data_IF_889043615675
#
_entry.id   IF_889043615675
#
_cell.length_a   1.000
_cell.length_b   1.000
_cell.length_c   1.000
_cell.angle_alpha   90.00
_cell.angle_beta   90.00
_cell.angle_gamma   90.00
#
_symmetry.space_group_name_H-M   'P 1'
#
loop_
_entity.id
_entity.type
_entity.pdbx_description
1 polymer ?
#
# COMPACT_ATOMS: atom_id res chain seq x y z
N UNK A 1 -17.63 -7.75 22.96
CA UNK A 1 -17.42 -7.89 21.78
C UNK A 1 -16.85 -9.39 21.70
N UNK A 2 -17.50 -10.51 20.85
CA UNK A 2 -15.87 -11.46 20.52
C UNK A 2 -14.85 -10.29 20.03
N UNK A 3 -13.48 -11.03 20.35
CA UNK A 3 -12.68 -10.53 18.99
C UNK A 3 -12.70 -10.22 17.88
N UNK A 4 -12.30 -9.72 17.59
CA UNK A 4 -12.50 -9.47 16.37
C UNK A 4 -11.27 -9.81 15.24
N UNK A 5 -11.24 -10.63 14.32
CA UNK A 5 -10.34 -11.61 13.07
C UNK A 5 -9.97 -10.25 12.00
N UNK A 6 -8.61 -9.71 11.60
CA UNK A 6 -8.78 -8.96 11.08
C UNK A 6 -7.91 -9.50 9.70
N UNK A 7 -8.01 -9.47 8.28
CA UNK A 7 -7.04 -10.46 7.60
C UNK A 7 -6.20 -8.78 6.75
N UNK A 8 -5.22 -9.04 6.58
CA UNK A 8 -4.28 -7.74 6.33
C UNK A 8 -3.61 -8.26 4.95
N UNK A 9 -3.76 -7.93 4.04
CA UNK A 9 -3.15 -8.25 2.51
C UNK A 9 -2.59 -6.97 1.31
N UNK A 10 -1.20 -7.22 0.98
CA UNK A 10 -0.24 -6.62 0.02
C UNK A 10 0.22 -7.29 -1.16
N UNK A 11 0.01 -6.14 -2.05
CA UNK A 11 0.41 -7.21 -3.39
C UNK A 11 0.85 -5.67 -4.07
N UNK A 12 2.03 -5.57 -4.69
CA UNK A 12 2.72 -4.85 -5.59
C UNK A 12 2.23 -5.88 -7.11
N UNK A 13 1.20 -4.99 -7.92
CA UNK A 13 1.09 -5.69 -8.87
C UNK A 13 1.90 -5.20 -10.59
N UNK A 14 2.80 -4.84 -10.12
CA UNK A 14 3.99 -4.39 -11.17
C UNK A 14 3.19 -3.79 -12.65
N UNK A 15 2.17 -2.64 -12.64
CA UNK A 15 2.04 -1.89 -13.46
C UNK A 15 1.24 -2.74 -14.19
N UNK A 16 0.41 -3.77 -13.94
CA UNK A 16 -0.46 -3.98 -14.69
C UNK A 16 -1.78 -3.81 -15.15
N UNK A 17 -2.52 -3.44 -14.04
CA UNK A 17 -3.95 -2.44 -14.28
C UNK A 17 -5.07 -3.83 -14.50
N UNK A 18 -5.60 -4.09 -15.64
CA UNK A 18 -6.29 -4.51 -16.10
C UNK A 18 -6.11 -5.76 -16.26
N UNK A 19 -5.01 -6.08 -17.19
CA UNK A 19 -3.76 -7.48 -17.42
C UNK A 19 -3.79 -8.38 -16.39
N UNK A 20 -3.83 -7.80 -15.08
CA UNK A 20 -3.65 -8.54 -13.34
C UNK A 20 -4.93 -9.27 -13.37
N UNK A 21 -5.77 -9.50 -14.09
CA UNK A 21 -6.90 -9.92 -13.51
C UNK A 21 -7.17 -10.75 -15.27
N UNK A 22 -8.37 -12.04 -15.01
CA UNK A 22 -8.24 -12.69 -13.82
C UNK A 22 -6.93 -13.94 -13.24
N UNK A 23 -6.75 -13.04 -11.82
CA UNK A 23 -6.03 -13.86 -10.91
C UNK A 23 -7.25 -14.40 -10.22
N UNK A 24 -6.60 -16.24 -9.74
CA UNK A 24 -7.78 -16.50 -8.28
C UNK A 24 -7.07 -16.03 -7.13
N UNK A 25 -7.67 -15.17 -6.93
CA UNK A 25 -7.70 -14.73 -5.43
C UNK A 25 -7.46 -15.50 -4.21
N UNK A 26 -7.94 -16.79 -4.31
CA UNK A 26 -8.22 -18.06 -3.25
C UNK A 26 -7.55 -18.12 -2.35
N UNK A 27 -6.10 -17.62 -2.52
CA UNK A 27 -4.18 -18.50 -1.82
C UNK A 27 -4.20 -17.13 -1.23
N UNK A 28 -5.07 -15.65 -0.87
CA UNK A 28 -4.66 -14.81 -0.13
C UNK A 28 -5.91 -14.26 0.45
N UNK A 29 -7.18 -15.10 0.32
CA UNK A 29 -8.51 -15.22 0.97
C UNK A 29 -8.63 -16.50 1.91
N UNK A 30 -8.46 -17.51 1.49
CA UNK A 30 -7.88 -18.52 1.81
C UNK A 30 -7.59 -18.63 3.48
N UNK A 31 -6.71 -18.11 3.69
CA UNK A 31 -4.92 -18.51 5.14
C UNK A 31 -6.29 -18.88 6.31
N UNK A 32 -7.79 -17.85 6.26
CA UNK A 32 -8.67 -17.82 6.92
C UNK A 32 -8.78 -19.05 7.48
N UNK A 33 -9.07 -20.11 6.56
CA UNK A 33 -9.65 -21.52 6.82
C UNK A 33 -8.96 -22.80 6.76
N UNK A 34 -7.64 -22.62 6.66
CA UNK A 34 -6.91 -23.69 7.38
C UNK A 34 -6.28 -23.18 8.58
N UNK A 35 -6.26 -21.56 8.60
CA UNK A 35 -6.12 -20.79 10.31
C UNK A 35 -6.97 -21.14 11.51
N UNK A 36 -8.27 -21.08 10.71
CA UNK A 36 -9.41 -21.50 11.57
C UNK A 36 -9.71 -23.06 12.29
N UNK A 37 -8.93 -23.71 11.05
CA UNK A 37 -8.91 -25.50 11.21
C UNK A 37 -7.78 -25.60 12.97
N UNK A 38 -6.57 -24.88 12.43
CA UNK A 38 -5.57 -24.32 13.71
C UNK A 38 -6.44 -24.11 14.83
N UNK A 39 -7.22 -23.15 15.20
CA UNK A 39 -7.50 -22.52 16.10
C UNK A 39 -8.96 -23.09 16.68
N UNK A 40 -9.29 -23.48 16.12
CA UNK A 40 -10.35 -24.50 16.38
C UNK A 40 -10.13 -26.00 17.03
N UNK A 41 -8.69 -26.33 16.53
CA UNK A 41 -8.38 -27.58 17.36
C UNK A 41 -7.78 -27.88 18.91
N UNK A 42 -7.73 -26.28 18.92
CA UNK A 42 -6.86 -25.72 20.11
C UNK A 42 -7.74 -25.27 20.99
N UNK A 43 -8.80 -25.15 20.43
CA UNK A 43 -10.48 -24.75 21.75
C UNK A 43 -10.84 -25.81 22.00
N UNK A 44 -11.35 -25.56 23.32
CA UNK A 44 -12.58 -26.88 23.58
C UNK A 44 -14.05 -27.14 23.02
N UNK A 45 -14.00 -26.37 22.20
CA UNK A 45 -15.44 -26.02 21.73
C UNK A 45 -15.54 -26.74 19.59
N UNK A 46 -15.97 -27.57 19.85
CA UNK A 46 -16.12 -28.25 18.22
C UNK A 46 -17.11 -27.87 17.30
N UNK A 47 -17.18 -26.16 17.30
CA UNK A 47 -18.32 -25.82 16.27
C UNK A 47 -17.68 -24.51 15.59
N UNK A 48 -18.22 -24.70 13.98
CA UNK A 48 -17.38 -23.41 12.98
C UNK A 48 -16.36 -22.55 12.79
N UNK A 49 -16.03 -22.96 11.53
CA UNK A 49 -14.95 -21.87 10.39
C UNK A 49 -15.23 -20.72 11.14
N UNK A 50 -14.13 -19.94 11.57
CA UNK A 50 -14.97 -18.69 11.77
C UNK A 50 -13.77 -17.16 10.80
N UNK A 51 -14.41 -16.82 9.77
CA UNK A 51 -13.75 -16.06 8.51
C UNK A 51 -13.52 -14.78 9.29
N UNK A 52 -12.81 -14.16 8.58
CA UNK A 52 -12.22 -12.73 9.05
C UNK A 52 -13.14 -11.73 9.03
N UNK A 53 -13.91 -10.64 10.53
CA UNK A 53 -14.43 -9.63 10.54
C UNK A 53 -14.08 -8.72 9.59
N UNK A 54 -12.89 -8.58 9.02
CA UNK A 54 -12.61 -7.34 8.44
C UNK A 54 -11.36 -7.84 7.42
N UNK A 55 -11.68 -7.72 6.24
CA UNK A 55 -10.57 -7.85 5.06
C UNK A 55 -10.10 -6.87 4.42
N UNK A 56 -8.85 -6.71 4.78
CA UNK A 56 -8.07 -4.94 4.08
C UNK A 56 -7.56 -5.43 3.19
N UNK A 57 -7.29 -5.28 2.16
CA UNK A 57 -6.45 -5.16 0.77
C UNK A 57 -5.47 -4.07 0.44
N UNK A 58 -4.31 -3.90 -0.04
CA UNK A 58 -3.37 -2.98 -0.23
C UNK A 58 -2.88 -3.42 -1.21
N UNK A 59 -3.06 -2.20 -2.54
CA UNK A 59 -2.43 -2.45 -3.66
C UNK A 59 -1.54 -1.67 -3.92
N UNK A 60 -0.14 -1.78 -4.74
CA UNK A 60 1.19 -0.47 -5.04
C UNK A 60 0.99 -0.83 -6.69
N UNK A 61 1.23 0.04 -7.68
CA UNK A 61 1.24 -0.20 -8.99
C UNK A 61 0.75 -0.66 -9.61
N UNK A 62 -0.70 -0.48 -9.33
CA UNK A 62 -1.75 -0.92 -9.64
C UNK A 62 -2.20 -0.81 -11.00
N UNK A 63 -2.03 0.18 -11.60
CA UNK A 63 -1.58 0.36 -12.80
C UNK A 63 -0.26 1.25 -13.84
N UNK A 64 -0.74 0.92 -14.45
CA UNK A 64 0.58 2.11 -15.57
C UNK A 64 0.71 3.61 -14.84
N UNK A 65 1.75 4.26 -14.66
CA UNK A 65 2.37 5.60 -14.45
C UNK A 65 1.26 6.53 -14.98
N UNK A 66 1.18 6.80 -16.47
CA UNK A 66 0.34 6.94 -17.19
C UNK A 66 -0.97 7.54 -17.13
N UNK A 67 -1.31 6.39 -16.40
CA UNK A 67 -3.36 6.34 -16.16
C UNK A 67 -2.82 6.14 -14.91
N UNK A 68 -2.22 6.12 -14.13
CA UNK A 68 -2.74 6.45 -12.46
C UNK A 68 -1.94 7.72 -12.11
N UNK A 69 -1.46 8.49 -13.01
CA UNK A 69 -0.67 9.99 -12.79
C UNK A 69 -2.15 11.13 -13.69
N UNK A 70 -2.97 10.52 -14.80
CA UNK A 70 -4.03 10.91 -15.37
C UNK A 70 -4.78 10.95 -14.24
N UNK A 71 -4.77 10.03 -13.58
CA UNK A 71 -6.10 9.52 -12.27
C UNK A 71 -7.33 8.80 -13.49
N UNK A 72 -6.73 7.66 -14.10
CA UNK A 72 -7.89 6.89 -14.79
C UNK A 72 -7.69 5.65 -13.98
N UNK A 73 -7.89 5.44 -12.88
CA UNK A 73 -7.97 4.70 -11.72
C UNK A 73 -8.90 3.87 -11.49
N UNK A 74 -10.13 4.63 -11.59
CA UNK A 74 -11.71 4.42 -11.16
C UNK A 74 -11.52 3.20 -11.46
N UNK A 75 -12.06 2.53 -13.34
CA UNK A 75 -12.08 1.06 -13.63
C UNK A 75 -11.01 0.39 -12.98
N UNK A 76 -9.76 0.31 -12.78
CA UNK A 76 -9.51 -0.72 -12.29
C UNK A 76 -9.50 -0.66 -10.84
N UNK A 77 -9.68 0.10 -10.22
CA UNK A 77 -10.14 -0.06 -8.42
C UNK A 77 -11.71 -0.59 -8.36
N UNK A 78 -12.77 -0.46 -9.69
CA UNK A 78 -13.75 -0.88 -9.42
C UNK A 78 -13.76 -2.54 -9.73
N UNK A 79 -13.03 -2.70 -11.10
CA UNK A 79 -13.13 -4.04 -11.30
C UNK A 79 -11.94 -4.90 -10.26
N UNK A 80 -11.67 -4.74 -9.31
CA UNK A 80 -10.29 -5.07 -8.33
C UNK A 80 -11.79 -5.38 -7.11
N UNK A 81 -12.54 -4.68 -7.12
CA UNK A 81 -13.59 -4.55 -6.29
C UNK A 81 -14.26 -5.88 -6.09
N UNK A 82 -15.08 -5.45 -7.70
CA UNK A 82 -16.09 -6.54 -8.08
C UNK A 82 -15.54 -7.99 -7.97
N UNK A 83 -14.08 -8.10 -7.91
CA UNK A 83 -13.37 -9.82 -8.09
C UNK A 83 -12.66 -10.22 -6.75
N UNK A 84 -12.72 -8.92 -5.68
CA UNK A 84 -12.47 -9.54 -4.41
C UNK A 84 -13.39 -9.98 -3.85
N UNK A 85 -14.63 -8.87 -4.06
CA UNK A 85 -15.79 -9.55 -3.45
C UNK A 85 -16.01 -10.60 -3.72
N UNK A 86 -16.65 -11.10 -5.25
CA UNK A 86 -17.01 -12.09 -5.49
C UNK A 86 -16.07 -13.21 -5.43
N UNK A 87 -15.02 -13.21 -5.11
CA UNK A 87 -14.14 -14.15 -4.30
C UNK A 87 -13.79 -14.64 -2.92
N UNK A 88 -14.44 -13.80 -2.32
CA UNK A 88 -14.39 -13.73 -0.64
C UNK A 88 -15.45 -14.28 -0.40
N UNK A 89 -16.59 -13.77 -0.95
CA UNK A 89 -18.37 -14.43 -0.66
C UNK A 89 -17.83 -16.05 -1.15
N UNK A 90 -17.72 -16.26 -2.53
CA UNK A 90 -17.52 -17.64 -2.89
C UNK A 90 -16.85 -18.71 -1.90
N UNK A 91 -15.55 -18.17 -1.38
CA UNK A 91 -14.37 -18.76 -0.39
C UNK A 91 -14.91 -19.07 0.70
N UNK A 92 -15.52 -17.94 2.00
CA UNK A 92 -15.87 -17.76 2.74
C UNK A 92 -17.22 -18.89 3.34
N UNK A 93 -18.40 -18.64 2.21
CA UNK A 93 -19.82 -18.97 2.33
C UNK A 93 -20.38 -17.74 3.12
N UNK A 94 -19.72 -17.09 3.35
CA UNK A 94 -20.09 -15.70 4.00
C UNK A 94 -20.71 -14.19 3.24
N UNK A 95 -21.18 -13.18 3.40
CA UNK A 95 -21.67 -12.30 2.92
C UNK A 95 -20.58 -10.65 3.24
N UNK A 96 -19.91 -10.18 2.41
CA UNK A 96 -19.28 -9.15 2.87
C UNK A 96 -19.80 -7.78 2.51
N UNK A 97 -19.71 -6.48 2.55
CA UNK A 97 -20.09 -5.53 2.48
C UNK A 97 -18.20 -4.85 1.93
N UNK A 98 -18.25 -3.77 1.19
CA UNK A 98 -17.41 -3.18 0.96
C UNK A 98 -17.80 -2.50 2.36
N UNK A 99 -16.76 -1.58 3.22
CA UNK A 99 -16.54 -0.27 4.00
C UNK A 99 -16.35 0.77 3.26
N UNK A 100 -15.13 0.88 2.54
CA UNK A 100 -14.84 2.01 1.33
C UNK A 100 -13.55 1.32 0.83
N UNK A 101 -12.94 2.36 -0.33
CA UNK A 101 -12.09 1.87 -0.90
C UNK A 101 -11.22 3.43 -1.47
N UNK A 102 -10.01 3.22 -1.94
CA UNK A 102 -9.19 4.47 -2.07
C UNK A 102 -8.53 4.31 -2.93
N UNK A 103 -7.71 5.23 -4.29
CA UNK A 103 -6.63 4.87 -4.68
C UNK A 103 -6.02 6.30 -4.92
N UNK A 104 -5.14 6.52 -4.92
CA UNK A 104 -3.78 7.59 -5.35
C UNK A 104 -3.07 7.45 -6.26
N UNK A 105 -3.04 7.75 -7.11
CA UNK A 105 -1.87 7.11 -8.26
C UNK A 105 -2.29 5.46 -8.57
N UNK A 106 -0.93 4.99 -8.15
CA UNK A 106 -1.06 3.75 -8.29
C UNK A 106 -1.46 2.45 -7.16
N UNK A 107 -1.31 3.46 -5.36
CA UNK A 107 -1.52 2.99 -4.47
C UNK A 107 -3.28 3.10 -3.97
N UNK A 108 -3.20 1.63 -3.79
CA UNK A 108 -4.83 1.64 -3.68
C UNK A 108 -5.28 0.66 -2.07
N UNK A 109 -6.66 0.81 -1.37
CA UNK A 109 -6.41 0.27 -0.58
C UNK A 109 -8.29 -0.02 -0.63
N UNK A 110 -8.66 -1.00 -0.49
CA UNK A 110 -10.04 -1.51 -0.20
C UNK A 110 -10.48 -2.01 0.87
N UNK A 111 -11.48 -2.24 1.74
CA UNK A 111 -11.28 -2.86 3.22
C UNK A 111 -12.97 -3.28 2.87
N UNK A 112 -13.14 -4.35 3.46
CA UNK A 112 -14.36 -5.24 4.14
C UNK A 112 -14.91 -5.63 4.90
N UNK A 113 -16.11 -5.89 5.28
CA UNK A 113 -16.48 -6.25 6.71
C UNK A 113 -17.20 -7.20 6.82
N UNK A 114 -17.51 -8.35 7.76
CA UNK A 114 -18.72 -9.24 7.16
C UNK A 114 -19.78 -8.26 7.65
N UNK A 115 -21.36 -8.88 6.79
CA UNK A 115 -22.63 -8.19 6.56
C UNK A 115 -23.26 -8.83 7.88
N UNK A 116 -22.76 -9.91 8.49
CA UNK A 116 -23.81 -10.34 9.93
C UNK A 116 -22.88 -9.20 10.92
N UNK A 117 -21.78 -8.70 11.04
CA UNK A 117 -21.07 -7.88 12.25
C UNK A 117 -21.01 -6.22 11.90
N UNK A 118 -19.13 -6.08 11.06
CA UNK A 118 -18.67 -4.80 11.02
C UNK A 118 -19.29 -3.60 9.94
N UNK A 119 -19.95 -4.84 8.99
CA UNK A 119 -20.27 -3.67 8.03
C UNK A 119 -21.38 -3.20 8.13
N UNK A 120 -22.19 -3.68 9.30
CA UNK A 120 -23.83 -3.04 9.70
C UNK A 120 -23.37 -1.77 10.88
N UNK A 121 -22.24 -2.02 11.55
CA UNK A 121 -21.93 -0.96 12.55
C UNK A 121 -20.93 -0.20 12.03
N UNK A 122 -20.27 -0.35 11.46
CA UNK A 122 -19.12 1.08 11.01
C UNK A 122 -19.62 1.90 10.66
N UNK A 123 -18.90 3.03 11.25
CA UNK A 123 -19.52 4.30 10.94
C UNK A 123 -18.30 5.40 10.70
N UNK A 124 -18.16 6.71 10.48
CA UNK A 124 -17.53 7.99 10.33
C UNK A 124 -16.38 7.62 9.51
N UNK A 125 -16.89 6.73 8.14
CA UNK A 125 -15.94 6.38 7.46
C UNK A 125 -15.17 7.20 6.39
N UNK A 126 -13.50 7.57 6.28
CA UNK A 126 -13.41 8.48 5.74
C UNK A 126 -12.13 7.86 5.21
N UNK A 127 -11.63 8.77 3.83
CA UNK A 127 -10.74 8.18 3.75
C UNK A 127 -9.55 9.62 3.34
N UNK A 128 -8.07 9.06 3.30
CA UNK A 128 -7.16 9.82 3.19
C UNK A 128 -6.38 9.66 2.18
N UNK A 129 -5.57 10.68 1.15
CA UNK A 129 -4.20 10.60 0.83
C UNK A 129 -2.83 11.09 0.96
N UNK A 130 -1.62 10.77 0.51
CA UNK A 130 -0.37 12.20 0.28
C UNK A 130 0.46 11.17 -0.76
N UNK A 131 0.84 11.74 -1.45
CA UNK A 131 1.88 11.59 -2.18
C UNK A 131 3.90 12.33 -1.77
N UNK A 132 4.72 11.39 -1.83
CA UNK A 132 5.83 11.51 -1.58
C UNK A 132 6.74 11.56 -2.72
N UNK A 133 6.06 11.18 -3.68
CA UNK A 133 6.84 11.74 -5.48
C UNK A 133 7.19 12.49 -5.81
N UNK A 134 8.66 12.92 -6.43
CA UNK A 134 9.03 14.57 -6.78
C UNK A 134 7.82 15.18 -7.13
N UNK A 135 7.79 16.60 -5.91
CA UNK A 135 6.67 17.33 -6.14
C UNK A 135 5.39 16.83 -5.39
N UNK A 136 5.47 16.15 -4.31
CA UNK A 136 4.53 14.86 -3.33
C UNK A 136 4.07 14.29 -4.69
N UNK A 137 4.04 14.11 -5.54
CA UNK A 137 3.22 13.07 -6.94
C UNK A 137 3.07 11.92 -6.60
N UNK A 138 2.26 11.70 -7.33
CA UNK A 138 1.29 9.90 -5.83
C UNK A 138 1.90 8.68 -6.64
N UNK A 139 3.31 8.80 -7.64
CA UNK A 139 3.84 7.70 -7.49
C UNK A 139 4.16 6.64 -6.75
N UNK A 140 4.50 7.57 -5.09
CA UNK A 140 4.81 7.16 -4.13
C UNK A 140 4.28 7.58 -2.85
N UNK A 141 3.49 7.39 -2.15
CA UNK A 141 2.79 7.80 -0.69
C UNK A 141 1.84 6.87 -0.10
N UNK A 142 1.26 7.35 0.21
CA UNK A 142 0.06 6.61 1.40
C UNK A 142 -1.41 6.69 0.51
N UNK A 143 -1.97 5.78 1.02
CA UNK A 143 -3.94 6.09 0.73
C UNK A 143 -3.83 5.14 2.23
N UNK A 144 -5.26 5.93 2.83
CA UNK A 144 -5.46 5.31 4.20
C UNK A 144 -6.94 5.57 4.52
N UNK A 145 -7.46 4.43 5.11
CA UNK A 145 -9.44 4.20 5.53
C UNK A 145 -9.69 4.36 7.17
N UNK A 146 -10.23 5.08 7.27
CA UNK A 146 -10.57 4.97 8.91
C UNK A 146 -12.05 4.72 8.82
N UNK A 147 -12.48 4.26 9.98
CA UNK A 147 -13.72 3.87 10.22
C UNK A 147 -13.88 3.68 11.81
N UNK A 148 -15.47 3.64 12.47
CA UNK A 148 -15.63 3.92 14.12
C UNK A 148 -16.74 2.40 13.98
N UNK A 149 -16.56 1.80 14.91
CA UNK A 149 -17.23 0.52 15.30
C UNK A 149 -17.69 1.26 16.62
N UNK A 150 -18.86 1.35 16.68
CA UNK A 150 -19.45 2.06 18.14
C UNK A 150 -19.72 0.71 19.06
N UNK A 151 -19.53 1.19 20.40
CA UNK A 151 -19.29 -0.15 21.28
C UNK A 151 -21.30 -0.53 21.49
N UNK A 152 -21.11 -1.86 21.72
CA UNK A 152 -22.21 -2.60 22.05
C UNK A 152 -23.61 -1.74 22.82
N UNK A 153 -22.77 -1.41 24.20
CA UNK A 153 -23.93 -0.64 25.37
C UNK A 153 -23.75 0.82 24.80
N UNK A 154 -23.54 1.29 23.64
CA UNK A 154 -24.14 2.73 23.56
C UNK A 154 -22.85 3.96 23.73
N UNK A 155 -21.75 3.26 23.96
CA UNK A 155 -20.24 3.89 24.49
C UNK A 155 -19.56 4.05 23.09
N UNK A 156 -18.60 5.29 22.62
CA UNK A 156 -18.14 5.44 21.81
C UNK A 156 -17.15 4.38 21.09
N UNK A 157 -17.00 3.23 21.60
CA UNK A 157 -16.30 2.51 21.25
C UNK A 157 -14.88 2.56 20.25
N UNK A 158 -14.41 2.27 19.33
CA UNK A 158 -13.07 2.08 18.85
C UNK A 158 -12.99 2.43 17.48
N UNK A 159 -12.02 3.65 16.87
CA UNK A 159 -11.12 3.38 15.93
C UNK A 159 -10.82 2.58 14.98
N UNK A 160 -10.82 2.23 14.02
CA UNK A 160 -10.07 1.36 12.93
C UNK A 160 -9.31 1.74 12.17
N UNK A 161 -8.18 2.34 12.00
CA UNK A 161 -7.44 3.17 10.80
C UNK A 161 -6.40 2.16 9.85
N UNK A 162 -6.91 1.86 8.71
CA UNK A 162 -6.41 1.06 7.93
C UNK A 162 -5.11 2.10 6.80
N UNK A 163 -4.14 1.72 6.89
CA UNK A 163 -2.88 2.34 5.93
C UNK A 163 -2.38 1.71 4.82
N UNK A 164 -2.44 1.78 3.68
CA UNK A 164 -1.55 0.98 2.64
C UNK A 164 -0.56 2.28 1.86
N UNK A 165 0.99 1.71 2.21
CA UNK A 165 2.27 2.81 1.99
C UNK A 165 3.03 2.29 0.51
N UNK A 166 3.53 3.06 -0.02
CA UNK A 166 4.42 2.93 -1.43
C UNK A 166 5.67 3.74 -1.00
N UNK A 167 6.74 3.31 -0.62
CA UNK A 167 7.75 4.02 -0.28
C UNK A 167 8.81 3.83 -1.30
N UNK A 168 9.79 4.96 -1.27
CA UNK A 168 10.59 4.96 -2.36
C UNK A 168 11.55 4.29 -2.37
N UNK A 169 12.01 3.38 -3.72
CA UNK A 169 12.46 2.41 -4.00
C UNK A 169 14.03 2.19 -4.43
N UNK A 170 14.94 1.75 -4.21
CA UNK A 170 16.45 0.60 -4.48
C UNK A 170 16.85 1.21 -2.86
N UNK A 171 18.07 0.42 -3.09
CA UNK A 171 18.85 0.12 -1.24
C UNK A 171 19.41 0.92 -0.81
N UNK A 172 20.47 1.69 -1.77
CA UNK A 172 20.68 3.39 -1.99
C UNK A 172 19.68 4.95 -0.80
N UNK A 173 18.53 4.47 -1.45
CA UNK A 173 17.29 6.12 -0.82
C UNK A 173 16.88 5.37 0.38
N UNK A 174 17.60 4.52 1.37
CA UNK A 174 17.42 4.49 2.71
C UNK A 174 16.59 5.73 3.32
N UNK A 175 17.56 6.40 3.21
CA UNK A 175 16.72 8.50 3.89
C UNK A 175 15.83 8.63 3.20
N UNK A 176 15.45 8.54 2.09
CA UNK A 176 14.38 8.96 1.68
C UNK A 176 13.15 7.83 1.53
N UNK A 177 13.25 7.14 2.44
CA UNK A 177 12.22 6.01 2.81
C UNK A 177 11.55 6.47 4.31
N UNK A 178 12.49 6.69 4.81
CA UNK A 178 12.50 7.46 6.14
C UNK A 178 11.75 8.89 5.72
N UNK A 179 12.33 9.61 5.32
CA UNK A 179 11.49 10.89 5.28
C UNK A 179 9.96 10.37 4.41
N UNK A 180 10.22 9.67 3.78
CA UNK A 180 8.70 9.05 3.27
C UNK A 180 7.40 9.20 4.34
N UNK A 181 7.94 7.90 5.34
CA UNK A 181 7.63 8.09 6.57
C UNK A 181 7.17 8.86 7.22
N UNK A 182 8.45 9.83 7.58
CA UNK A 182 7.43 11.03 8.76
C UNK A 182 6.64 12.05 7.43
N UNK A 183 7.09 12.14 6.27
CA UNK A 183 5.81 13.04 5.84
C UNK A 183 4.53 12.71 5.42
N UNK A 184 4.33 11.36 5.45
CA UNK A 184 3.01 10.17 5.48
C UNK A 184 2.52 10.75 6.69
N UNK A 185 2.82 10.60 7.85
CA UNK A 185 2.34 10.57 9.52
C UNK A 185 2.10 11.86 9.44
N UNK A 186 2.84 13.38 8.95
CA UNK A 186 2.36 14.54 9.07
C UNK A 186 1.57 14.62 8.11
N UNK A 187 1.27 13.93 7.15
CA UNK A 187 -0.12 14.26 5.64
C UNK A 187 -0.92 13.53 5.60
N UNK A 188 -1.07 12.29 6.02
CA UNK A 188 -1.80 11.34 6.24
C UNK A 188 -3.22 12.01 6.89
N UNK A 189 -3.55 12.58 6.65
CA UNK A 189 -4.81 13.49 8.05
C UNK A 189 -6.21 13.13 7.53
N UNK A 190 -6.51 12.79 8.93
CA UNK A 190 -8.10 12.08 9.41
C UNK A 190 -8.54 13.18 10.16
N UNK A 191 -10.11 13.56 10.18
CA UNK A 191 -10.50 14.23 10.97
C UNK A 191 -10.74 14.16 12.10
N UNK A 192 -10.52 15.55 13.23
CA UNK A 192 -10.41 15.01 14.57
C UNK A 192 -11.96 14.43 15.19
N UNK A 193 -12.01 13.75 15.77
CA UNK A 193 -13.71 13.03 16.65
C UNK A 193 -13.85 14.67 17.46
N UNK A 194 -13.16 15.40 17.97
CA UNK A 194 -13.54 16.46 19.39
C UNK A 194 -13.95 17.92 18.01
N UNK A 195 -13.32 17.60 17.12
CA UNK A 195 -13.95 19.31 16.16
C UNK A 195 -13.73 19.12 14.81
N UNK A 196 -14.68 19.68 13.54
CA UNK A 196 -14.91 19.28 12.38
C UNK A 196 -13.65 19.83 12.06
N UNK A 197 -12.61 20.88 12.42
CA UNK A 197 -11.92 21.91 11.32
C UNK A 197 -10.46 20.98 11.88
N UNK A 198 -10.17 20.60 12.66
CA UNK A 198 -8.79 20.21 13.45
C UNK A 198 -8.37 18.61 12.36
N UNK A 199 -7.50 18.27 11.87
CA UNK A 199 -7.25 17.13 11.37
C UNK A 199 -5.61 16.60 12.29
N UNK A 200 -6.17 15.20 12.29
CA UNK A 200 -4.95 14.23 13.61
C UNK A 200 -4.33 13.23 12.09
N UNK A 201 -3.37 13.00 13.26
CA UNK A 201 -2.55 12.06 12.52
C UNK A 201 -3.10 10.66 12.59
N UNK A 202 -2.44 9.98 11.48
CA UNK A 202 -3.02 7.86 11.84
C UNK A 202 -2.82 7.33 12.69
N UNK A 203 -2.24 8.18 14.23
CA UNK A 203 -1.74 7.70 14.82
C UNK A 203 -3.03 7.63 16.05
N UNK A 204 -3.69 8.70 15.99
CA UNK A 204 -5.04 9.29 16.76
C UNK A 204 -6.28 7.71 16.45
N UNK A 205 -6.19 6.99 16.83
CA UNK A 205 -6.96 5.78 16.80
C UNK A 205 -6.96 5.04 17.61
N UNK A 206 -7.94 3.59 17.56
CA UNK A 206 -7.83 2.74 18.43
C UNK A 206 -6.68 1.61 18.03
N UNK A 207 -6.87 1.24 17.00
CA UNK A 207 -6.24 0.12 16.10
C UNK A 207 -5.25 0.74 14.67
N UNK A 208 -4.56 0.39 14.35
CA UNK A 208 -3.79 1.08 13.40
C UNK A 208 -2.21 -0.22 12.42
N UNK A 209 -3.21 -0.04 11.17
CA UNK A 209 -2.79 -1.04 10.37
C UNK A 209 -1.94 -0.22 9.23
N UNK A 210 -1.14 -1.01 9.26
CA UNK A 210 -0.02 -0.68 7.78
C UNK A 210 0.15 -1.61 7.11
N UNK A 211 -0.22 -1.59 5.77
CA UNK A 211 0.00 -2.71 4.47
C UNK A 211 0.86 -2.20 3.53
N UNK A 212 2.02 -2.62 2.66
CA UNK A 212 2.30 -2.36 1.76
C UNK A 212 3.95 -2.98 1.22
N UNK A 213 4.21 -2.03 0.25
CA UNK A 213 5.76 -2.03 -0.29
C UNK A 213 6.13 -1.14 0.12
N UNK A 214 6.66 -1.57 1.49
CA UNK A 214 7.54 -0.48 2.24
C UNK A 214 9.05 -0.20 1.63
N UNK A 215 9.66 -1.07 0.68
CA UNK A 215 10.53 -0.96 0.27
C UNK A 215 12.19 -1.02 0.58
N UNK A 216 12.29 -1.67 1.90
CA UNK A 216 13.46 -1.67 2.56
C UNK A 216 13.93 -2.84 2.51
N UNK A 217 15.43 -3.39 2.16
CA UNK A 217 16.00 -3.86 1.26
C UNK A 217 16.86 -4.48 2.63
N UNK A 218 17.05 -6.13 1.51
CA UNK A 218 18.32 -6.49 2.83
C UNK A 218 19.71 -5.97 1.98
N UNK A 219 20.48 -5.69 3.22
CA UNK A 219 21.99 -4.78 2.51
C UNK A 219 23.07 -5.26 3.62
N UNK A 220 23.62 -6.58 2.88
CA UNK A 220 24.91 -6.99 4.34
C UNK A 220 25.90 -5.75 3.70
N UNK A 221 26.99 -5.99 5.22
CA UNK A 221 28.05 -4.92 4.93
C UNK A 221 28.80 -5.80 3.96
N UNK A 222 30.05 -4.64 4.19
CA UNK A 222 30.88 -5.71 2.68
C UNK A 222 31.67 -5.83 2.83
N UNK A 223 31.93 -6.75 4.08
CA UNK A 223 32.79 -8.07 4.64
C UNK A 223 31.93 -9.31 4.64
N UNK A 224 30.42 -8.95 4.27
CA UNK A 224 30.12 -10.13 4.24
C UNK A 224 30.28 -10.84 3.07
N UNK A 225 30.79 -12.75 2.82
CA UNK A 225 30.93 -12.80 1.88
C UNK A 225 30.15 -13.19 0.88
N UNK A 226 28.77 -13.16 0.68
CA UNK A 226 27.66 -12.56 0.01
C UNK A 226 27.21 -11.84 -0.41
N UNK A 227 28.30 -10.35 -0.33
CA UNK A 227 27.95 -9.01 -0.39
C UNK A 227 28.32 -9.22 -2.46
N UNK A 228 26.87 -8.64 -3.25
CA UNK A 228 27.44 -8.10 -4.40
C UNK A 228 26.73 -9.59 -5.04
N UNK A 229 26.64 -11.17 -4.78
CA UNK A 229 26.21 -11.84 -5.27
C UNK A 229 24.59 -11.86 -4.90
N UNK A 230 23.40 -11.15 -5.73
CA UNK A 230 22.12 -11.78 -5.38
C UNK A 230 21.45 -13.32 -5.69
N UNK A 231 22.40 -14.05 -6.44
CA UNK A 231 22.02 -14.96 -6.77
C UNK A 231 22.24 -15.74 -5.67
N UNK A 232 23.73 -15.86 -5.38
CA UNK A 232 23.88 -16.42 -3.66
C UNK A 232 22.73 -16.41 -2.99
N UNK A 233 23.04 -14.82 -2.54
CA UNK A 233 21.85 -14.35 -2.09
C UNK A 233 20.43 -15.08 -1.86
N UNK A 234 20.12 -15.36 -3.13
CA UNK A 234 18.71 -16.04 -3.62
C UNK A 234 18.63 -16.92 -2.52
N UNK A 235 19.77 -18.34 -3.40
CA UNK A 235 19.87 -19.82 -3.01
C UNK A 235 20.02 -19.76 -1.26
N UNK A 236 20.76 -18.73 -0.78
CA UNK A 236 20.81 -19.08 0.90
C UNK A 236 19.46 -19.19 1.39
N UNK A 237 18.84 -17.62 0.99
CA UNK A 237 17.53 -17.61 1.56
C UNK A 237 16.20 -18.55 1.51
N UNK A 238 16.46 -20.19 0.88
CA UNK A 238 15.73 -20.67 0.58
C UNK A 238 15.64 -21.27 2.19
N UNK A 239 16.64 -21.27 2.80
CA UNK A 239 17.10 -21.89 4.00
C UNK A 239 16.37 -21.08 5.13
N UNK A 240 15.60 -22.09 6.03
CA UNK A 240 14.78 -20.62 6.86
C UNK A 240 15.76 -20.37 7.92
N UNK A 241 16.98 -20.97 8.61
CA UNK A 241 18.08 -20.83 9.04
C UNK A 241 18.90 -19.37 8.45
N UNK A 242 19.07 -19.32 7.43
CA UNK A 242 19.76 -18.27 6.52
C UNK A 242 18.66 -17.17 6.90
N UNK A 243 17.86 -17.06 6.28
CA UNK A 243 16.55 -16.18 6.31
C UNK A 243 16.15 -15.48 7.92
N UNK A 244 16.63 -16.35 8.99
CA UNK A 244 16.90 -15.97 10.49
C UNK A 244 18.05 -15.05 10.76
N UNK A 245 19.01 -15.75 10.01
CA UNK A 245 20.78 -14.84 9.85
C UNK A 245 20.29 -13.29 9.46
N UNK A 246 19.70 -13.29 8.16
CA UNK A 246 19.75 -12.43 7.18
C UNK A 246 18.54 -11.10 7.47
N UNK A 247 17.45 -11.51 8.32
CA UNK A 247 16.67 -10.57 8.63
C UNK A 247 17.35 -9.71 9.80
N UNK A 248 18.61 -9.81 10.08
CA UNK A 248 19.48 -8.73 11.03
C UNK A 248 20.06 -7.90 9.95
N UNK A 249 20.67 -8.07 8.86
CA UNK A 249 20.70 -7.15 7.33
C UNK A 249 19.39 -6.58 6.84
N UNK A 250 18.19 -6.55 7.33
CA UNK A 250 16.96 -6.03 7.00
C UNK A 250 17.18 -4.44 7.43
N UNK A 251 16.77 -3.61 6.17
CA UNK A 251 16.34 -2.12 6.47
C UNK A 251 15.68 -2.18 7.82
N UNK A 252 14.49 -2.41 7.43
CA UNK A 252 13.53 -2.13 8.57
C UNK A 252 13.77 -2.48 9.90
N UNK A 253 14.47 -3.99 9.82
CA UNK A 253 14.28 -4.03 11.43
C UNK A 253 16.07 -3.45 11.66
N UNK A 254 17.00 -2.76 10.86
CA UNK A 254 17.51 -2.32 11.63
C UNK A 254 17.39 -0.76 12.09
N UNK A 255 16.68 -0.06 11.28
CA UNK A 255 16.39 1.01 11.23
C UNK A 255 15.37 1.40 12.73
N UNK A 256 14.35 0.37 12.78
CA UNK A 256 13.35 0.93 13.94
C UNK A 256 13.99 0.48 15.22
N UNK A 257 15.60 -0.23 15.26
CA UNK A 257 16.13 -0.44 16.50
C UNK A 257 16.95 0.82 16.69
N UNK A 258 16.68 2.20 15.74
CA UNK A 258 17.68 3.32 15.94
C UNK A 258 16.60 4.22 16.47
N UNK A 259 16.35 4.41 17.74
CA UNK A 259 15.86 5.63 18.36
C UNK A 259 15.58 6.75 17.38
N UNK A 260 16.84 7.21 16.92
CA UNK A 260 17.21 8.68 16.57
C UNK A 260 16.15 8.43 14.74
N UNK A 261 15.94 8.21 14.37
CA UNK A 261 14.84 7.87 13.20
C UNK A 261 13.54 7.96 13.52
N UNK A 262 13.07 7.63 15.15
CA UNK A 262 11.34 7.20 15.08
C UNK A 262 10.44 6.60 13.77
N UNK A 263 11.29 5.91 13.40
CA UNK A 263 10.66 5.02 12.51
C UNK A 263 9.64 3.98 12.69
N UNK A 264 8.28 4.12 12.37
CA UNK A 264 7.19 3.29 12.91
C UNK A 264 6.91 2.89 14.01
N UNK A 265 6.99 4.44 14.86
CA UNK A 265 7.00 4.08 16.30
C UNK A 265 6.03 3.28 17.46
N UNK A 266 5.65 2.40 18.06
CA UNK A 266 4.63 1.58 18.41
C UNK A 266 3.92 0.39 17.80
N UNK A 267 4.53 0.78 16.39
CA UNK A 267 4.20 -0.46 15.75
C UNK A 267 4.67 -1.85 15.83
N UNK A 268 3.84 -3.05 15.67
CA UNK A 268 4.72 -4.03 15.45
C UNK A 268 4.52 -5.17 14.42
N UNK A 269 5.57 -5.79 13.73
CA UNK A 269 5.61 -6.59 12.85
C UNK A 269 5.11 -8.49 13.49
N UNK A 270 4.61 -9.55 12.66
CA UNK A 270 4.83 -10.70 12.88
C UNK A 270 6.66 -10.80 12.26
N UNK A 271 6.84 -12.53 12.24
CA UNK A 271 8.18 -13.10 12.30
C UNK A 271 8.16 -12.87 10.47
N UNK A 272 8.45 -12.03 9.79
CA UNK A 272 8.49 -12.04 8.71
C UNK A 272 9.24 -12.74 7.71
N UNK A 273 10.33 -12.88 8.47
CA UNK A 273 11.72 -13.93 8.02
C UNK A 273 11.09 -15.13 7.80
N UNK A 274 10.49 -15.67 7.79
CA UNK A 274 10.04 -17.38 7.88
C UNK A 274 9.01 -17.46 7.09
N UNK A 275 8.64 -16.81 5.92
CA UNK A 275 8.74 -16.78 4.35
C UNK A 275 9.32 -16.07 3.57
N UNK A 276 9.77 -16.95 2.76
CA UNK A 276 10.78 -16.31 1.75
C UNK A 276 10.50 -14.62 1.36
N UNK A 277 11.44 -13.97 0.70
CA UNK A 277 11.54 -12.61 0.66
C UNK A 277 10.41 -12.82 -0.77
N UNK A 278 9.63 -11.52 -0.78
CA UNK A 278 8.61 -11.66 -1.54
C UNK A 278 8.94 -10.61 -2.93
N UNK A 279 10.69 -10.12 -3.31
CA UNK A 279 10.98 -9.51 -3.98
C UNK A 279 12.56 -10.41 -4.15
N UNK A 280 12.80 -9.99 -5.24
CA UNK A 280 12.52 -9.52 -6.52
C UNK A 280 12.21 -11.32 -7.40
N UNK A 281 11.21 -11.35 -7.77
CA UNK A 281 11.22 -12.61 -8.59
C UNK A 281 11.32 -12.33 -10.17
N UNK A 282 11.60 -13.29 -11.07
CA UNK A 282 11.02 -13.67 -12.42
C UNK A 282 10.17 -13.79 -12.69
N UNK A 283 9.19 -12.87 -13.26
CA UNK A 283 7.87 -12.77 -13.90
C UNK A 283 7.74 -14.43 -14.21
N UNK A 284 6.45 -14.98 -14.19
CA UNK A 284 6.27 -16.26 -14.48
C UNK A 284 6.50 -17.14 -14.35
N UNK A 285 7.56 -17.07 -13.04
CA UNK A 285 8.06 -18.25 -11.86
C UNK A 285 7.81 -17.94 -10.48
N UNK A 286 6.88 -19.31 -10.16
CA UNK A 286 6.86 -19.43 -9.42
C UNK A 286 7.97 -19.10 -7.56
N UNK A 287 9.29 -19.71 -7.94
CA UNK A 287 10.32 -19.66 -6.18
C UNK A 287 11.73 -19.86 -7.42
N UNK A 288 11.71 -18.43 -8.06
CA UNK A 288 13.02 -17.58 -9.17
C UNK A 288 13.61 -16.29 -8.77
N UNK A 289 14.59 -15.94 -7.87
CA UNK A 289 14.50 -15.18 -7.97
C UNK A 289 15.30 -14.49 -9.20
N UNK A 290 14.96 -12.91 -9.43
CA UNK A 290 15.85 -12.45 -10.59
C UNK A 290 17.71 -11.85 -9.95
N UNK A 291 18.37 -12.47 -10.50
CA UNK A 291 19.58 -11.45 -10.60
C UNK A 291 20.40 -10.47 -10.58
N UNK A 292 18.72 -9.58 -11.06
CA UNK A 292 18.85 -7.92 -11.55
C UNK A 292 19.06 -7.09 -9.91
N UNK A 293 18.62 -7.90 -8.51
CA UNK A 293 18.35 -7.32 -7.42
C UNK A 293 18.17 -8.38 -6.25
N UNK A 294 19.25 -7.99 -5.09
CA UNK A 294 19.14 -8.90 -4.20
C UNK A 294 17.82 -9.05 -3.32
N UNK A 295 16.69 -10.50 -3.44
CA UNK A 295 16.36 -10.43 -2.86
C UNK A 295 15.67 -9.69 -1.54
N UNK A 296 14.69 -8.97 -0.75
CA UNK A 296 14.32 -8.39 -0.12
C UNK A 296 12.74 -8.54 0.00
N UNK A 297 12.65 -8.19 1.87
CA UNK A 297 11.16 -8.16 1.96
C UNK A 297 10.74 -6.75 2.03
N UNK A 298 10.51 -6.01 0.99
CA UNK A 298 9.79 -5.01 0.46
C UNK A 298 8.38 -4.80 0.84
N UNK A 299 7.26 -5.94 0.98
CA UNK A 299 6.32 -5.85 1.19
C UNK A 299 6.15 -5.95 3.09
N UNK A 300 5.24 -5.58 3.40
CA UNK A 300 5.24 -5.40 5.22
C UNK A 300 3.70 -5.55 5.34
N UNK A 301 3.73 -6.29 6.68
CA UNK A 301 2.18 -5.53 7.19
C UNK A 301 2.72 -5.46 8.53
N UNK A 302 2.77 -4.35 9.41
CA UNK A 302 2.32 -3.33 10.72
C UNK A 302 1.35 -3.47 11.67
N UNK A 303 1.17 -3.62 12.32
CA UNK A 303 -0.01 -3.17 13.29
C UNK A 303 0.24 -2.81 15.08
N UNK A 304 -0.37 -1.73 15.56
CA UNK A 304 -0.80 -1.67 17.11
C UNK A 304 -1.78 -1.54 17.43
N UNK A 305 -1.82 -1.48 18.96
CA UNK A 305 -3.69 -1.58 19.68
C UNK A 305 -3.36 -0.30 20.56
N UNK A 306 -4.23 0.18 21.22
CA UNK A 306 -4.44 0.77 22.22
C UNK A 306 -3.69 0.75 23.56
N UNK A 307 -4.22 -0.72 23.55
CA UNK A 307 -3.80 -1.67 24.81
C UNK A 307 -2.64 -1.93 24.44
N UNK A 308 -1.75 -2.33 23.65
CA UNK A 308 -0.07 -1.88 23.77
C UNK A 308 0.36 -0.76 24.64
N UNK A 309 1.35 -1.17 25.17
CA UNK A 309 2.45 -0.65 25.90
C UNK A 309 3.18 0.23 25.01
N UNK A 310 3.86 1.34 25.34
CA UNK A 310 4.95 1.84 24.67
C UNK A 310 6.24 1.20 25.11
N UNK A 311 6.32 0.65 26.40
CA UNK A 311 7.33 0.47 27.14
C UNK A 311 7.93 -1.39 26.87
N UNK A 312 7.02 -1.33 26.40
CA UNK A 312 6.75 -3.40 25.68
C UNK A 312 6.88 -2.93 24.41
N UNK A 313 8.18 -2.69 22.80
CA UNK A 313 7.65 -2.41 22.33
C UNK A 313 7.84 -3.83 21.02
N UNK A 314 7.61 -4.88 21.81
CA UNK A 314 8.13 -5.99 21.67
C UNK A 314 6.90 -7.12 21.89
N UNK A 315 5.92 -6.35 22.55
CA UNK A 315 4.83 -7.05 23.20
C UNK A 315 3.30 -6.61 22.33
N UNK A 316 2.82 -7.42 21.90
CA UNK A 316 1.51 -7.12 21.40
C UNK A 316 0.09 -7.72 22.05
N UNK A 317 -0.69 -7.07 22.21
CA UNK A 317 -2.75 -7.43 22.69
C UNK A 317 -2.93 -8.16 21.03
N UNK A 318 -2.60 -7.93 20.54
CA UNK A 318 -2.77 -8.56 18.49
C UNK A 318 -1.68 -10.09 18.86
N UNK A 319 -3.06 -10.97 18.54
CA UNK A 319 -2.18 -12.14 18.23
C UNK A 319 -2.39 -12.30 16.67
N UNK A 320 -0.73 -12.06 16.40
CA UNK A 320 -0.44 -12.66 14.82
C UNK A 320 -0.34 -13.97 14.39
N UNK A 321 -1.54 -14.79 14.44
CA UNK A 321 -2.18 -15.49 13.98
C UNK A 321 -1.65 -16.59 12.48
N UNK A 322 -1.22 -15.27 11.54
CA UNK A 322 -0.58 -16.02 10.15
C UNK A 322 0.35 -14.94 10.06
N UNK A 323 1.39 -15.11 9.28
CA UNK A 323 2.12 -14.09 8.57
C UNK A 323 2.72 -14.69 7.28
N UNK A 324 3.12 -14.51 5.89
CA UNK A 324 3.00 -15.31 5.11
C UNK A 324 3.15 -14.42 3.51
N UNK A 325 3.78 -15.11 2.92
CA UNK A 325 3.60 -14.74 1.37
C UNK A 325 2.85 -15.73 0.27
N UNK A 326 2.76 -15.16 -0.67
CA UNK A 326 1.62 -16.08 -1.76
C UNK A 326 2.38 -16.63 -3.20
N UNK A 327 3.40 -17.74 -3.29
CA UNK A 327 4.51 -17.87 -3.91
C UNK A 327 3.52 -17.86 -5.38
N UNK A 328 2.45 -18.40 -5.26
CA UNK A 328 1.71 -19.32 -6.99
C UNK A 328 1.64 -18.10 -7.33
N UNK A 329 1.32 -16.40 -7.35
CA UNK A 329 1.80 -15.78 -8.12
C UNK A 329 2.42 -15.20 -8.76
N UNK A 330 2.59 -14.87 -10.20
CA UNK A 330 3.65 -15.04 -10.92
C UNK A 330 3.49 -13.36 -11.92
N UNK A 331 2.65 -12.96 -11.75
CA UNK A 331 2.50 -12.03 -12.96
C UNK A 331 2.95 -10.51 -12.36
N UNK A 332 3.36 -10.94 -11.38
CA UNK A 332 4.49 -9.65 -10.60
C UNK A 332 5.90 -10.31 -10.51
N UNK A 333 6.76 -9.27 -10.08
CA UNK A 333 8.17 -9.52 -10.07
C UNK A 333 7.82 -9.34 -8.37
N UNK A 334 6.55 -9.28 -7.83
CA UNK A 334 6.95 -9.60 -6.04
C UNK A 334 5.93 -10.51 -6.00
N UNK A 335 5.63 -10.95 -4.90
CA UNK A 335 4.53 -11.84 -4.13
C UNK A 335 3.75 -11.03 -3.36
N UNK A 336 2.47 -11.84 -3.57
CA UNK A 336 1.46 -10.98 -2.74
C UNK A 336 1.75 -11.67 -0.84
N UNK A 337 1.45 -10.82 0.00
CA UNK A 337 1.74 -11.47 1.23
C UNK A 337 0.26 -11.26 2.04
N UNK A 338 0.00 -12.33 2.92
CA UNK A 338 -1.23 -12.02 3.46
C UNK A 338 -0.65 -11.87 5.25
N UNK A 339 -1.68 -10.92 6.41
CA UNK A 339 -1.37 -11.78 7.94
C UNK A 339 -2.72 -11.52 8.20
N UNK A 340 -3.02 -12.34 9.38
CA UNK A 340 -4.16 -13.07 9.82
C UNK A 340 -3.94 -12.19 11.51
N UNK A 341 -4.71 -11.25 12.09
CA UNK A 341 -4.44 -10.96 13.34
C UNK A 341 -5.73 -10.89 14.22
N UNK A 342 -5.64 -11.33 15.44
CA UNK A 342 -6.71 -11.45 16.15
C UNK A 342 -6.77 -10.37 17.48
N UNK A 343 -7.27 -9.67 16.67
CA UNK A 343 -7.43 -8.41 17.94
C UNK A 343 -7.81 -8.42 19.87
N UNK A 344 -7.06 -7.78 20.51
CA UNK A 344 -7.53 -8.16 21.78
C UNK A 344 -9.36 -7.58 22.15
N UNK A 345 -9.70 -8.02 22.88
CA UNK A 345 -11.17 -8.12 23.67
C UNK A 345 -11.49 -6.60 23.66
N UNK A 346 -12.30 -5.84 23.06
CA UNK A 346 -12.91 -4.67 23.44
C UNK A 346 -12.70 -3.56 25.21
N UNK A 347 -11.79 -3.01 25.41
CA UNK A 347 -12.27 -2.90 26.97
C UNK A 347 -13.46 -1.38 26.35
N UNK A 348 -13.94 -1.50 25.90
CA UNK A 348 -14.52 0.16 25.33
C UNK A 348 -15.99 -0.04 26.37
N UNK A 349 -16.35 0.57 26.98
CA UNK A 349 -17.92 0.73 28.32
C UNK A 349 -18.47 1.89 27.83
N UNK A 350 -20.16 1.41 28.49
CA UNK A 350 -21.00 2.77 28.06
C UNK A 350 -20.62 3.61 28.48
N UNK A 351 -19.46 4.01 29.28
CA UNK A 351 -19.04 5.12 30.38
C UNK A 351 -17.86 5.76 29.28
N UNK A 352 -17.77 5.12 28.10
CA UNK A 352 -16.54 5.27 28.12
C UNK A 352 -16.79 6.92 26.54
N UNK A 353 -16.92 7.77 27.07
CA UNK A 353 -17.24 9.23 26.26
C UNK A 353 -16.40 9.24 24.62
N UNK A 354 -15.00 8.99 24.66
CA UNK A 354 -14.44 8.92 23.45
C UNK A 354 -13.33 7.58 23.04
N UNK A 355 -13.55 7.48 21.92
CA UNK A 355 -12.72 6.23 21.85
C UNK A 355 -11.01 6.00 22.39
N UNK A 356 -10.65 4.79 22.77
CA UNK A 356 -9.35 4.69 22.95
C UNK A 356 -8.35 5.12 21.87
N UNK A 357 -7.34 5.84 22.31
CA UNK A 357 -6.38 5.97 21.50
C UNK A 357 -5.13 5.59 21.50
N UNK A 358 -4.24 5.10 20.61
CA UNK A 358 -3.01 4.26 20.56
C UNK A 358 -2.04 5.53 21.72
N UNK A 359 -1.48 4.68 22.85
CA UNK A 359 -0.24 5.46 23.49
C UNK A 359 0.76 5.18 22.84
N UNK A 360 1.48 6.60 22.56
CA UNK A 360 2.96 6.24 22.25
C UNK A 360 4.40 6.77 22.80
N UNK A 361 4.90 6.36 23.14
CA UNK A 361 6.36 6.93 24.05
C UNK A 361 6.38 8.64 24.29
N UNK A 362 6.65 8.97 25.08
CA UNK A 362 6.68 10.80 25.44
C UNK A 362 7.54 11.41 24.76
N UNK A 363 8.38 10.97 24.46
CA UNK A 363 9.87 11.64 23.38
C UNK A 363 8.76 11.77 21.60
N UNK A 364 7.65 11.28 21.12
CA UNK A 364 7.09 10.63 20.17
C UNK A 364 5.97 10.93 19.94
N UNK A 365 5.83 12.78 19.57
CA UNK A 365 4.33 13.52 19.36
C UNK A 365 3.93 13.78 17.97
N UNK A 366 3.91 12.76 17.03
CA UNK A 366 3.61 12.99 15.08
C UNK A 366 2.18 14.03 15.63
N UNK A 367 2.86 15.34 14.94
CA UNK A 367 1.74 16.49 14.57
C UNK A 367 1.19 16.65 13.43
N UNK A 368 -0.14 17.34 12.77
CA UNK A 368 -0.12 17.56 11.59
C UNK A 368 0.60 18.39 11.14
N UNK A 369 1.01 17.95 9.63
CA UNK A 369 1.72 19.29 8.99
C UNK A 369 0.55 20.20 8.83
N UNK A 370 1.19 21.31 8.83
CA UNK A 370 0.07 22.91 8.15
C UNK A 370 0.01 22.77 6.99
N UNK A 371 0.76 22.55 6.32
CA UNK A 371 0.95 22.42 5.09
C UNK A 371 0.21 21.52 4.01
N UNK A 372 -0.03 20.03 4.91
CA UNK A 372 -0.52 18.77 4.03
C UNK A 372 -1.38 19.56 2.73
N UNK A 373 -2.22 20.07 3.21
CA UNK A 373 -3.16 20.53 1.58
C UNK A 373 -2.63 21.11 0.73
N UNK A 374 -1.72 21.94 0.85
CA UNK A 374 -1.04 22.19 0.07
C UNK A 374 0.18 21.73 -0.65
N UNK A 375 0.77 20.18 -0.45
CA UNK A 375 1.70 19.76 -0.37
C UNK A 375 0.69 18.58 -1.57
N UNK A 376 -0.45 18.06 -0.75
CA UNK A 376 -1.47 17.33 -1.36
C UNK A 376 -1.91 17.63 -2.86
N UNK A 377 -2.18 18.86 -2.25
CA UNK A 377 -2.92 19.11 -3.88
C UNK A 377 -1.58 19.67 -4.83
N UNK A 378 -0.75 20.11 -4.39
CA UNK A 378 0.41 20.50 -5.43
C UNK A 378 0.56 18.93 -6.54
N UNK A 379 1.29 18.28 -5.66
CA UNK A 379 1.24 17.05 -5.86
C UNK A 379 0.48 16.22 -7.19
N UNK A 380 -0.94 16.27 -7.00
CA UNK A 380 -2.16 16.24 -7.44
C UNK A 380 -2.03 16.99 -8.89
N UNK A 381 -2.00 18.58 -8.45
CA UNK A 381 -2.10 19.56 -9.53
C UNK A 381 -0.46 18.63 -10.82
N UNK A 382 0.43 18.31 -10.79
CA UNK A 382 1.85 17.91 -11.04
C UNK A 382 1.32 16.25 -11.76
N UNK A 383 0.85 15.57 -10.83
CA UNK A 383 0.04 14.22 -11.20
C UNK A 383 -0.58 14.41 -12.50
N UNK A 384 -1.90 15.17 -12.41
CA UNK A 384 -2.94 15.21 -13.77
C UNK A 384 -2.16 15.94 -15.23
N UNK A 385 -0.88 17.42 -14.80
CA UNK A 385 -0.58 17.58 -15.65
C UNK A 385 0.47 16.65 -16.55
N UNK A 386 1.45 16.28 -16.15
CA UNK A 386 2.28 15.20 -16.50
C UNK A 386 1.65 13.90 -17.10
N UNK A 387 0.81 13.30 -16.21
CA UNK A 387 -0.15 12.21 -16.11
C UNK A 387 -0.86 12.28 -17.65
N UNK A 388 -1.10 13.65 -18.15
CA UNK A 388 -2.40 13.59 -19.32
C UNK A 388 -1.28 14.04 -20.25
N UNK A 389 -0.46 14.93 -20.31
CA UNK A 389 0.84 14.73 -21.62
C UNK A 389 0.96 13.15 -21.96
N UNK A 390 1.59 12.42 -20.68
CA UNK A 390 2.31 11.34 -21.06
C UNK A 390 0.78 10.21 -21.61
N UNK A 391 -0.05 10.08 -20.71
CA UNK A 391 -1.53 9.27 -21.70
C UNK A 391 -1.46 9.71 -23.06
N UNK A 392 -1.51 11.11 -23.11
CA UNK A 392 -1.62 11.66 -24.63
C UNK A 392 -0.52 10.73 -25.79
N UNK A 393 0.69 11.37 -25.28
CA UNK A 393 1.42 10.68 -25.89
C UNK A 393 1.19 9.42 -26.15
N UNK A 394 1.36 8.27 -25.56
CA UNK A 394 0.80 6.93 -25.74
C UNK A 394 -0.38 6.65 -26.41
N UNK A 395 -1.00 7.34 -26.39
CA UNK A 395 -2.34 7.20 -27.60
C UNK A 395 -1.90 7.82 -28.71
N UNK A 396 -1.28 8.73 -28.71
CA UNK A 396 -0.34 9.08 -30.62
C UNK A 396 0.58 7.97 -31.31
N UNK A 397 1.44 6.95 -30.16
CA UNK A 397 2.30 6.22 -30.12
C UNK A 397 1.50 4.79 -30.15
N UNK A 398 0.04 4.58 -30.50
CA UNK A 398 -0.96 3.44 -30.37
C UNK A 398 -0.60 2.37 -29.27
N UNK A 399 -0.33 2.76 -28.06
CA UNK A 399 0.28 2.27 -26.20
C UNK A 399 1.19 2.65 -25.83
N UNK A 400 2.30 2.75 -27.43
CA UNK A 400 3.96 3.38 -27.04
C UNK A 400 3.91 4.59 -26.77
N UNK A 401 4.71 5.12 -25.60
CA UNK A 401 4.94 6.39 -25.44
C UNK A 401 6.33 6.88 -26.30
N UNK A 402 7.09 6.08 -26.67
CA UNK A 402 8.46 6.34 -27.20
C UNK A 402 8.06 6.38 -28.91
N UNK A 403 7.51 5.70 -29.26
CA UNK A 403 6.35 6.07 -30.60
C UNK A 403 5.28 7.27 -30.86
N UNK A 404 5.20 7.59 -29.39
CA UNK A 404 3.83 8.45 -29.46
C UNK A 404 5.12 9.69 -29.54
N UNK A 405 6.42 10.11 -29.00
CA UNK A 405 7.17 11.10 -28.68
C UNK A 405 7.52 11.77 -30.34
N UNK A 406 7.58 10.28 -31.02
CA UNK A 406 8.47 10.28 -32.45
C UNK A 406 6.99 11.29 -33.50
N UNK A 407 5.79 10.45 -33.18
CA UNK A 407 4.88 10.47 -34.07
C UNK A 407 4.47 12.49 -33.42
N UNK A 408 4.39 13.02 -32.70
CA UNK A 408 4.57 14.39 -32.19
C UNK A 408 5.33 15.11 -32.39
N UNK A 409 6.75 14.59 -32.71
CA UNK A 409 7.65 15.69 -33.21
C UNK A 409 7.54 15.63 -34.55
N UNK A 410 7.30 14.91 -35.19
CA UNK A 410 7.25 14.53 -36.88
C UNK A 410 5.79 15.10 -37.06
N UNK A 411 4.93 15.37 -36.24
CA UNK A 411 3.61 15.88 -36.55
C UNK A 411 4.13 17.50 -36.40
N UNK A 412 4.84 17.84 -35.44
CA UNK A 412 5.39 19.14 -35.79
C UNK A 412 6.26 19.64 -36.51
N UNK A 413 7.41 19.01 -37.24
CA UNK A 413 7.87 18.99 -38.42
C UNK A 413 6.95 19.24 -39.38
N UNK A 414 5.96 18.46 -39.36
CA UNK A 414 4.88 18.69 -40.85
C UNK A 414 3.91 19.79 -40.87
N UNK A 415 3.53 20.29 -39.65
CA UNK A 415 2.70 21.74 -39.26
C UNK A 415 3.38 22.59 -39.83
N UNK A 416 4.87 22.68 -38.94
CA UNK A 416 5.98 23.88 -39.12
C UNK A 416 6.33 24.22 -40.82
N UNK A 417 6.09 22.64 -41.33
CA UNK A 417 6.43 23.04 -43.06
C UNK A 417 5.32 23.36 -44.02
N UNK A 418 4.38 22.63 -43.47
CA UNK A 418 3.05 23.38 -44.18
C UNK A 418 2.73 24.71 -43.96
N UNK A 419 2.97 25.02 -42.80
CA UNK A 419 2.78 26.70 -42.55
C UNK A 419 3.94 27.90 -43.00
N UNK A 420 5.40 27.10 -43.01
CA UNK A 420 6.14 27.90 -43.46
C UNK A 420 5.84 28.07 -45.35
N UNK A 421 5.35 26.66 -45.55
CA UNK A 421 4.75 26.73 -47.30
C UNK A 421 3.72 28.08 -47.54
N UNK A 422 2.93 27.61 -46.78
CA UNK A 422 1.65 28.41 -47.05
C UNK A 422 1.92 30.31 -46.89
N UNK A 423 3.13 30.37 -46.17
CA UNK A 423 3.53 32.23 -45.34
C UNK A 423 4.80 31.92 -46.80
N UNK A 424 4.59 31.92 -47.69
CA UNK A 424 5.73 32.12 -48.71
C UNK A 424 5.13 32.70 -50.12
N UNK A 425 4.28 32.37 -50.13
CA UNK A 425 2.67 32.52 -51.19
C UNK A 425 2.88 34.19 -51.74
N UNK A 426 3.86 35.32 -51.86
CA UNK A 426 3.96 36.67 -52.04
C UNK A 426 4.80 37.88 -52.11
N UNK A 427 5.26 37.18 -53.27
CA UNK A 427 6.52 38.27 -53.85
C UNK A 427 6.98 37.93 -55.31
N UNK A 428 6.42 38.20 -55.99
CA UNK A 428 7.10 38.09 -57.21
C UNK A 428 6.29 37.67 -58.77
N UNK A 429 5.34 39.08 -59.12
CA UNK A 429 5.72 39.07 -60.83
C UNK A 429 5.05 40.73 -61.38
N UNK A 430 5.70 40.99 -62.22
CA UNK A 430 5.20 42.17 -62.73
C UNK A 430 6.28 43.34 -63.42
N UNK A 431 7.48 43.05 -63.76
CA UNK A 431 8.17 43.94 -64.44
C UNK A 431 7.37 44.92 -65.33
N UNK A 432 7.88 45.73 -65.90
CA UNK A 432 7.24 46.40 -66.99
C UNK A 432 7.73 47.88 -67.39
N UNK A 433 8.98 48.26 -68.09
CA UNK A 433 9.36 49.42 -69.19
C UNK A 433 9.36 50.82 -68.55
N UNK A 434 10.66 51.52 -68.83
CA UNK A 434 10.95 52.45 -70.08
C UNK A 434 11.78 53.31 -70.20
N UNK A 435 12.88 53.52 -70.60
CA UNK A 435 13.86 53.85 -71.55
C UNK A 435 14.96 54.40 -70.24
#
# INVERSE_FOLDING_TARGET
>A
MPRLLVQLASYNTNLQGEDGVPQSLVDWLAPTLQVSDFLTTSSTHPEHHHPADIIAVGFQELLPLHLGLSGLSTKVIENRNSHILEQIETFTKERYGLVNKIVNGGVALLVYARDGGVARTACDVETAWTGTGPGWMANKGAVGLRFRIPGTDGGAGETYTFVCAHLTAHAEKLRNRIADWHHIVGTLLFASPESKTARTTLYHTSHLFLVGDLNFRVVLPPEHPLKGAPSAIGQALTAQSARDAFKEYDQLSVERRNPANQLFVGLREGEFWKFKCSYKYTIGQVDRYSSKRTPAWTDRVLYTTYSDSPDAPNESAITNVLYTSIPGYTTSDHKPIVSLLLLPESTSTADTSEPPILRLPEDYSPVPDPRADLKRYTGRALDRFIGRIWWFLTLLGAGSTVVGIFNFVLGLGAWGWWHAKAGGGGVGDGGGIIV
#
